data_IF_177848698485
#
_entry.id   IF_177848698485
#
_cell.length_a   1.000
_cell.length_b   1.000
_cell.length_c   1.000
_cell.angle_alpha   90.00
_cell.angle_beta   90.00
_cell.angle_gamma   90.00
#
_symmetry.space_group_name_H-M   'P 1'
#
loop_
_entity.id
_entity.type
_entity.pdbx_description
1 polymer ?
#
# COMPACT_ATOMS: atom_id res chain seq x y z
N UNK A 1 -29.08 -10.72 7.10
CA UNK A 1 -27.83 -10.83 7.05
C UNK A 1 -27.33 -9.62 8.70
N UNK A 2 -27.63 -8.34 8.85
CA UNK A 2 -27.12 -7.78 10.28
C UNK A 2 -27.55 -8.21 11.45
N UNK A 3 -29.20 -8.71 10.98
CA UNK A 3 -30.28 -9.44 12.24
C UNK A 3 -29.32 -10.53 12.40
N UNK A 4 -28.69 -11.08 11.87
CA UNK A 4 -28.50 -12.42 12.07
C UNK A 4 -27.36 -12.50 12.54
N UNK A 5 -26.07 -11.36 12.44
CA UNK A 5 -24.97 -11.22 12.83
C UNK A 5 -24.74 -10.43 14.13
N UNK A 6 -25.81 -9.85 14.68
CA UNK A 6 -26.13 -9.37 15.49
C UNK A 6 -26.92 -10.54 16.79
N UNK A 7 -27.68 -11.54 16.31
CA UNK A 7 -28.09 -12.18 16.99
C UNK A 7 -27.35 -13.65 17.67
N UNK A 8 -26.00 -13.67 16.26
CA UNK A 8 -25.28 -14.60 16.71
C UNK A 8 -23.96 -14.60 17.62
N UNK A 9 -24.45 -12.81 17.56
CA UNK A 9 -22.88 -12.42 18.54
C UNK A 9 -21.34 -12.14 17.99
N UNK A 10 -21.52 -12.68 16.59
CA UNK A 10 -19.84 -12.19 16.10
C UNK A 10 -19.41 -11.33 15.47
N UNK A 11 -20.76 -10.41 14.90
CA UNK A 11 -20.39 -9.52 14.26
C UNK A 11 -19.54 -8.75 13.55
N UNK A 12 -19.20 -9.92 12.53
CA UNK A 12 -18.73 -10.04 11.48
C UNK A 12 -18.51 -10.49 10.36
N UNK A 13 -18.31 -9.99 9.18
CA UNK A 13 -18.15 -10.66 7.76
C UNK A 13 -17.44 -10.27 7.01
N UNK A 14 -17.69 -10.81 6.12
CA UNK A 14 -15.90 -10.51 4.86
C UNK A 14 -16.67 -10.13 3.87
N UNK A 15 -16.23 -9.04 3.08
CA UNK A 15 -16.57 -8.70 1.95
C UNK A 15 -14.91 -9.03 0.80
N UNK A 16 -15.45 -9.66 -0.37
CA UNK A 16 -14.56 -10.00 -1.83
C UNK A 16 -15.21 -9.19 -2.59
N UNK A 17 -14.05 -9.15 -3.41
CA UNK A 17 -14.25 -8.93 -5.02
C UNK A 17 -14.51 -9.28 -6.00
N UNK A 18 -16.11 -9.15 -6.02
CA UNK A 18 -16.30 -10.44 -7.93
C UNK A 18 -15.66 -10.52 -9.15
N UNK A 19 -15.39 -10.70 -9.56
CA UNK A 19 -14.53 -11.20 -10.89
C UNK A 19 -15.33 -10.18 -11.50
N UNK A 20 -14.12 -9.27 -12.58
CA UNK A 20 -14.96 -8.74 -13.17
C UNK A 20 -15.93 -8.85 -14.46
N UNK A 21 -15.08 -10.19 -15.11
CA UNK A 21 -15.72 -10.62 -16.29
C UNK A 21 -16.36 -11.69 -16.22
N UNK A 22 -16.36 -12.79 -14.90
CA UNK A 22 -17.00 -14.14 -14.84
C UNK A 22 -17.43 -13.77 -13.63
N UNK A 23 -19.03 -14.08 -13.79
CA UNK A 23 -20.25 -14.20 -13.06
C UNK A 23 -19.98 -15.25 -11.77
N UNK A 24 -20.14 -15.14 -10.85
CA UNK A 24 -20.37 -15.80 -9.42
C UNK A 24 -18.42 -16.43 -8.78
N UNK A 25 -17.54 -15.64 -10.18
CA UNK A 25 -16.49 -16.07 -9.20
C UNK A 25 -15.91 -14.69 -8.15
N UNK A 26 -15.36 -15.20 -7.00
CA UNK A 26 -14.83 -14.36 -6.45
C UNK A 26 -13.35 -13.97 -6.46
N UNK A 27 -12.73 -12.86 -5.80
CA UNK A 27 -10.98 -12.63 -5.22
C UNK A 27 -11.15 -14.21 -4.41
N UNK A 28 -9.78 -14.27 -4.00
CA UNK A 28 -9.35 -15.44 -3.21
C UNK A 28 -9.06 -14.67 -1.90
N UNK A 29 -9.05 -13.68 -1.61
CA UNK A 29 -9.11 -12.87 -0.43
C UNK A 29 -10.05 -11.74 -0.56
N UNK A 30 -10.30 -12.11 1.07
CA UNK A 30 -11.38 -11.23 1.15
C UNK A 30 -10.85 -10.39 2.43
N UNK A 31 -11.75 -8.96 2.90
CA UNK A 31 -11.35 -8.32 4.03
C UNK A 31 -12.32 -8.50 5.20
N UNK A 32 -11.90 -8.91 6.41
CA UNK A 32 -12.65 -9.07 7.45
C UNK A 32 -13.26 -7.63 8.46
N UNK A 33 -14.39 -7.29 8.19
CA UNK A 33 -15.41 -6.67 8.54
C UNK A 33 -15.69 -6.51 10.29
N UNK A 34 -15.17 -6.07 11.32
CA UNK A 34 -15.94 -5.98 12.04
C UNK A 34 -17.51 -4.61 12.57
N UNK A 35 -18.33 -4.99 12.80
CA UNK A 35 -19.80 -4.35 12.72
C UNK A 35 -19.34 -3.88 14.66
N UNK A 36 -19.11 -2.03 14.57
CA UNK A 36 -18.71 -1.44 16.25
C UNK A 36 -20.03 -0.80 16.18
N UNK A 37 -20.49 -0.06 15.54
CA UNK A 37 -21.93 0.51 15.95
C UNK A 37 -22.94 0.39 14.84
N UNK A 38 -24.41 -0.22 15.13
CA UNK A 38 -25.65 -0.32 14.53
C UNK A 38 -26.49 0.50 14.58
N UNK A 39 -27.06 1.68 13.67
CA UNK A 39 -28.34 2.58 14.36
C UNK A 39 -29.44 2.41 13.16
N UNK A 40 -30.43 1.74 14.01
CA UNK A 40 -31.75 1.82 13.11
C UNK A 40 -32.12 3.14 13.26
N UNK A 41 -32.43 3.66 11.89
CA UNK A 41 -33.06 5.39 11.55
C UNK A 41 -34.17 5.39 10.74
N UNK A 42 -34.88 3.97 10.83
CA UNK A 42 -36.04 3.89 10.02
C UNK A 42 -37.37 5.01 9.96
N UNK A 43 -37.44 5.43 11.47
CA UNK A 43 -38.89 6.29 12.13
C UNK A 43 -38.13 7.55 11.73
N UNK A 44 -36.88 7.74 12.14
CA UNK A 44 -36.27 8.94 12.02
C UNK A 44 -36.26 9.71 10.35
N UNK A 45 -36.14 8.73 9.52
CA UNK A 45 -35.60 8.88 8.25
C UNK A 45 -37.50 8.65 7.73
N UNK A 46 -38.50 8.58 7.66
CA UNK A 46 -39.50 7.96 7.18
C UNK A 46 -39.03 7.00 6.21
N UNK A 47 -38.85 5.37 7.15
CA UNK A 47 -38.29 4.23 6.11
C UNK A 47 -37.29 4.73 4.70
N UNK A 48 -36.51 5.61 4.54
CA UNK A 48 -35.76 5.65 3.63
C UNK A 48 -34.70 5.31 3.71
N UNK A 49 -34.10 5.11 4.70
CA UNK A 49 -32.44 4.32 5.49
C UNK A 49 -32.96 3.41 6.64
N UNK A 50 -32.78 2.54 6.41
CA UNK A 50 -32.83 1.28 7.74
C UNK A 50 -31.94 1.43 8.56
N UNK A 51 -30.80 1.50 8.28
CA UNK A 51 -29.52 1.44 9.35
C UNK A 51 -28.41 2.54 8.79
N UNK A 52 -27.66 2.78 9.83
CA UNK A 52 -26.75 3.57 9.63
C UNK A 52 -25.87 2.60 10.54
N UNK A 53 -24.11 2.12 9.93
CA UNK A 53 -23.46 1.17 10.06
C UNK A 53 -22.43 1.75 10.52
N UNK A 54 -21.18 1.82 11.44
CA UNK A 54 -20.26 1.72 11.52
C UNK A 54 -18.75 0.60 11.26
N UNK A 55 -18.58 0.24 10.75
CA UNK A 55 -17.38 -0.98 10.57
C UNK A 55 -16.04 -0.74 10.51
N UNK A 56 -15.41 -1.50 11.17
CA UNK A 56 -14.02 -1.78 11.22
C UNK A 56 -13.17 -2.68 10.54
N UNK A 57 -12.31 -2.05 10.12
CA UNK A 57 -11.65 -3.62 9.28
C UNK A 57 -10.57 -3.91 10.45
N UNK A 58 -10.82 -5.44 10.65
CA UNK A 58 -9.55 -5.82 11.66
C UNK A 58 -9.11 -7.17 10.92
N UNK A 59 -8.72 -7.35 9.61
CA UNK A 59 -8.39 -7.98 9.10
C UNK A 59 -8.53 -8.83 7.68
N UNK A 60 -7.81 -9.70 7.26
CA UNK A 60 -7.99 -10.70 5.84
C UNK A 60 -8.56 -12.13 5.72
N UNK A 61 -9.23 -12.44 5.15
CA UNK A 61 -9.16 -14.07 4.90
C UNK A 61 -9.58 -14.30 3.82
N UNK A 62 -9.01 -15.73 3.61
CA UNK A 62 -7.99 -16.44 2.62
C UNK A 62 -9.69 -17.56 2.26
N UNK A 63 -10.38 -17.58 1.13
CA UNK A 63 -11.57 -17.81 1.05
C UNK A 63 -11.73 -19.26 0.21
N UNK A 64 -11.50 -20.20 0.94
CA UNK A 64 -11.77 -21.50 -0.22
C UNK A 64 -12.48 -21.93 -0.85
N UNK A 65 -14.00 -21.87 0.00
CA UNK A 65 -15.38 -22.36 -0.98
C UNK A 65 -16.44 -21.19 -0.38
N UNK A 66 -17.32 -21.32 -1.63
CA UNK A 66 -18.60 -20.57 -1.41
C UNK A 66 -19.54 -21.91 -1.13
N UNK A 67 -20.38 -21.69 -0.09
CA UNK A 67 -20.71 -23.02 0.66
C UNK A 67 -22.41 -22.86 0.38
N UNK A 68 -22.86 -21.81 0.03
CA UNK A 68 -24.07 -21.42 -0.81
C UNK A 68 -24.35 -20.69 -1.97
N UNK A 69 -23.64 -21.42 -3.22
CA UNK A 69 -23.58 -20.31 -4.67
C UNK A 69 -25.17 -20.01 -5.05
N UNK A 70 -26.00 -20.90 -4.81
CA UNK A 70 -27.41 -20.85 -5.43
C UNK A 70 -27.57 -19.30 -5.22
N UNK A 71 -27.46 -19.18 -3.94
CA UNK A 71 -28.00 -17.44 -3.36
C UNK A 71 -27.41 -15.91 -3.99
N UNK A 72 -26.33 -16.51 -4.91
CA UNK A 72 -26.11 -15.61 -5.99
C UNK A 72 -26.82 -14.74 -6.46
N UNK A 73 -27.61 -16.22 -7.49
CA UNK A 73 -28.57 -16.12 -8.55
C UNK A 73 -30.45 -15.23 -7.48
N UNK A 74 -30.36 -16.16 -6.39
CA UNK A 74 -32.01 -15.99 -6.19
C UNK A 74 -32.11 -14.37 -5.06
N UNK A 75 -30.71 -14.06 -4.44
CA UNK A 75 -30.31 -13.02 -3.89
C UNK A 75 -31.43 -12.84 -2.76
N UNK A 76 -32.22 -14.04 -2.01
CA UNK A 76 -32.63 -13.81 -0.94
C UNK A 76 -32.03 -13.82 0.23
N UNK A 77 -30.44 -14.62 0.43
CA UNK A 77 -30.09 -13.99 1.66
C UNK A 77 -28.38 -13.58 0.87
N UNK A 78 -27.42 -13.95 2.09
CA UNK A 78 -25.97 -13.69 1.95
C UNK A 78 -25.46 -14.90 1.06
N UNK A 79 -24.17 -14.74 1.01
CA UNK A 79 -23.38 -15.91 0.85
C UNK A 79 -22.86 -16.02 1.90
N UNK A 80 -22.66 -17.44 2.19
CA UNK A 80 -21.57 -18.28 3.49
C UNK A 80 -20.24 -18.96 2.77
N UNK A 81 -19.22 -18.39 3.56
CA UNK A 81 -17.77 -18.89 3.15
C UNK A 81 -16.96 -19.55 3.86
N UNK A 82 -16.61 -20.89 3.22
CA UNK A 82 -15.53 -21.29 4.20
C UNK A 82 -13.48 -20.66 3.99
N UNK A 83 -13.58 -20.61 4.80
CA UNK A 83 -12.02 -19.52 4.88
C UNK A 83 -10.84 -19.59 6.07
N UNK A 84 -9.90 -19.02 5.98
CA UNK A 84 -9.10 -19.23 6.94
C UNK A 84 -8.65 -17.39 7.33
N UNK A 85 -8.43 -16.79 8.72
CA UNK A 85 -8.48 -15.50 8.80
C UNK A 85 -6.76 -15.52 8.76
N UNK A 86 -6.17 -15.05 7.62
CA UNK A 86 -4.87 -14.72 7.85
C UNK A 86 -4.31 -13.34 8.87
N UNK A 87 -3.98 -13.95 9.19
CA UNK A 87 -3.36 -13.43 11.07
C UNK A 87 -1.90 -12.62 10.86
N UNK A 88 -2.42 -11.03 10.39
CA UNK A 88 -1.74 -10.07 10.19
C UNK A 88 -0.44 -9.65 11.19
N UNK A 89 -1.15 -9.91 12.42
CA UNK A 89 -0.71 -9.84 13.64
C UNK A 89 0.68 -10.41 14.27
N UNK A 90 0.84 -11.75 13.73
CA UNK A 90 1.89 -12.77 13.85
C UNK A 90 2.88 -12.08 13.04
N UNK A 91 3.63 -10.94 13.31
CA UNK A 91 4.70 -11.46 13.12
C UNK A 91 5.62 -13.09 13.17
N UNK A 92 5.72 -13.49 12.14
CA UNK A 92 6.24 -15.23 12.62
C UNK A 92 7.69 -14.84 12.93
N UNK A 93 7.68 -14.45 14.10
CA UNK A 93 9.07 -15.00 15.04
C UNK A 93 9.57 -16.24 14.32
N UNK A 94 9.92 -16.55 13.66
CA UNK A 94 10.42 -17.72 12.86
C UNK A 94 11.78 -18.04 13.82
N UNK A 95 11.66 -18.90 14.97
CA UNK A 95 12.90 -18.68 15.80
C UNK A 95 14.32 -19.57 15.24
N UNK A 96 14.89 -18.33 14.90
CA UNK A 96 15.94 -18.10 13.85
C UNK A 96 17.68 -19.30 14.34
N UNK A 97 16.51 -20.21 15.18
CA UNK A 97 17.96 -21.51 15.57
C UNK A 97 17.70 -22.59 14.92
N UNK A 98 17.64 -22.51 13.87
CA UNK A 98 17.53 -23.39 12.86
C UNK A 98 18.06 -23.31 11.22
N UNK A 99 19.12 -23.46 11.14
CA UNK A 99 19.96 -22.81 9.47
C UNK A 99 18.98 -23.94 8.39
N UNK A 100 18.69 -24.76 8.96
CA UNK A 100 17.56 -25.24 7.66
C UNK A 100 16.25 -25.08 7.09
N UNK A 101 15.73 -23.82 8.28
CA UNK A 101 14.55 -23.57 7.72
C UNK A 101 15.03 -22.02 7.32
N UNK A 102 15.65 -21.38 7.20
CA UNK A 102 15.95 -20.09 6.77
C UNK A 102 16.19 -20.63 5.05
N UNK A 103 16.86 -21.68 4.87
CA UNK A 103 16.67 -22.19 3.84
C UNK A 103 15.71 -22.92 2.75
N UNK A 104 14.72 -23.35 3.24
CA UNK A 104 13.68 -23.90 2.67
C UNK A 104 12.26 -22.20 3.02
N UNK A 105 12.34 -21.59 3.71
CA UNK A 105 11.71 -20.15 3.76
C UNK A 105 12.13 -19.11 2.39
N UNK A 106 13.70 -19.39 2.55
CA UNK A 106 14.28 -18.74 1.43
C UNK A 106 13.84 -19.61 0.16
N UNK A 107 13.30 -20.74 -0.58
CA UNK A 107 13.33 -21.82 -1.30
C UNK A 107 11.41 -21.40 -1.19
N UNK A 108 11.16 -20.50 -0.48
CA UNK A 108 9.50 -20.50 -0.59
C UNK A 108 9.24 -19.14 -1.10
N UNK A 109 10.64 -18.25 -1.54
CA UNK A 109 10.16 -16.69 -2.53
C UNK A 109 9.18 -17.50 -3.77
N UNK A 110 8.42 -17.28 -4.06
CA UNK A 110 7.95 -17.51 -5.90
C UNK A 110 9.12 -16.81 -6.40
N UNK A 111 8.89 -17.66 -8.09
CA UNK A 111 10.06 -17.05 -9.26
C UNK A 111 10.05 -16.09 -9.68
N UNK A 112 9.03 -15.80 -9.29
CA UNK A 112 7.94 -13.89 -9.53
C UNK A 112 8.99 -13.08 -8.59
N UNK A 113 8.66 -13.21 -6.76
CA UNK A 113 9.50 -12.63 -5.86
C UNK A 113 10.68 -12.65 -6.10
N UNK A 114 11.40 -13.68 -6.81
CA UNK A 114 13.35 -13.86 -7.07
C UNK A 114 13.31 -12.58 -8.08
N UNK A 115 12.65 -12.51 -9.09
CA UNK A 115 12.91 -11.82 -10.25
C UNK A 115 12.38 -10.67 -9.84
N UNK A 116 11.61 -10.05 -8.79
CA UNK A 116 11.35 -9.05 -8.92
C UNK A 116 12.55 -8.47 -7.96
N UNK A 117 13.37 -8.94 -7.20
CA UNK A 117 14.19 -8.63 -6.24
C UNK A 117 15.40 -8.72 -7.34
N UNK A 118 15.49 -9.50 -8.19
CA UNK A 118 17.07 -9.34 -9.08
C UNK A 118 16.73 -8.33 -10.22
N UNK A 119 15.19 -7.90 -10.89
CA UNK A 119 15.42 -6.47 -11.32
C UNK A 119 15.68 -5.11 -10.46
N UNK A 120 14.73 -5.32 -9.14
CA UNK A 120 15.27 -4.36 -8.42
C UNK A 120 17.11 -3.86 -8.45
N UNK A 121 17.71 -4.95 -7.76
CA UNK A 121 18.64 -4.95 -7.72
C UNK A 121 19.85 -4.25 -9.03
N UNK A 122 19.61 -4.61 -10.32
CA UNK A 122 19.89 -4.23 -11.41
C UNK A 122 19.72 -2.34 -12.45
N UNK A 123 18.47 -2.14 -11.44
CA UNK A 123 18.09 -0.93 -11.43
C UNK A 123 19.06 -0.07 -10.64
N UNK A 124 19.43 -0.58 -9.09
CA UNK A 124 20.08 0.10 -8.58
C UNK A 124 21.23 0.59 -8.84
N UNK A 125 21.78 -0.79 -9.46
CA UNK A 125 23.10 -0.89 -9.66
C UNK A 125 23.35 0.26 -11.26
N UNK A 126 22.32 -0.04 -12.25
CA UNK A 126 22.28 1.35 -13.59
C UNK A 126 22.06 2.77 -12.68
N UNK A 127 21.15 2.73 -11.90
CA UNK A 127 21.24 4.46 -11.40
C UNK A 127 22.30 4.84 -10.57
N UNK A 128 23.26 3.89 -10.00
CA UNK A 128 24.56 4.58 -9.65
C UNK A 128 25.52 4.44 -10.95
N UNK A 129 25.47 3.22 -12.22
CA UNK A 129 26.11 3.90 -13.21
C UNK A 129 26.02 5.49 -13.78
N UNK A 130 24.83 5.76 -13.97
CA UNK A 130 24.51 6.56 -14.38
C UNK A 130 24.33 8.03 -13.79
N UNK A 131 25.17 7.84 -12.26
CA UNK A 131 25.22 9.06 -11.07
C UNK A 131 24.08 9.88 -11.33
N UNK A 132 22.86 9.21 -11.36
CA UNK A 132 21.64 9.95 -10.68
C UNK A 132 21.32 10.52 -9.60
N UNK A 133 20.85 11.68 -9.73
CA UNK A 133 21.17 12.48 -8.29
C UNK A 133 20.29 11.99 -7.52
N UNK A 134 18.64 11.43 -7.72
CA UNK A 134 18.14 10.63 -6.61
C UNK A 134 17.86 9.77 -7.07
N UNK A 135 18.58 8.33 -6.20
CA UNK A 135 18.71 7.12 -6.57
C UNK A 135 17.97 6.24 -5.30
N UNK A 136 18.02 5.56 -5.78
CA UNK A 136 18.00 4.14 -4.37
C UNK A 136 19.58 4.02 -3.92
N UNK A 137 19.28 3.69 -2.55
CA UNK A 137 20.77 3.42 -2.04
C UNK A 137 21.02 1.84 -2.40
N UNK A 138 22.48 1.06 -2.34
CA UNK A 138 23.01 -0.27 -2.67
C UNK A 138 22.14 -1.14 -1.44
N UNK A 139 22.61 -0.45 -0.16
CA UNK A 139 21.81 -0.92 1.14
C UNK A 139 20.26 -1.42 0.96
N UNK A 140 19.60 -0.86 0.16
CA UNK A 140 18.04 -0.95 0.12
C UNK A 140 17.78 -2.43 -0.87
N UNK A 141 18.89 -2.77 -1.55
CA UNK A 141 18.53 -4.05 -1.90
C UNK A 141 18.27 -5.18 -1.48
N UNK A 142 19.22 -5.04 -0.02
CA UNK A 142 19.33 -6.30 1.17
C UNK A 142 17.99 -6.01 1.93
N UNK A 143 17.49 -4.86 1.91
CA UNK A 143 15.69 -4.40 2.87
C UNK A 143 14.78 -4.50 2.02
N UNK A 144 14.74 -5.02 0.53
CA UNK A 144 13.75 -4.65 -0.14
C UNK A 144 12.61 -6.20 -0.27
N UNK A 145 11.73 -5.72 0.27
CA UNK A 145 10.86 -6.21 0.58
C UNK A 145 9.31 -6.91 -0.15
N UNK A 146 9.65 -8.20 -0.87
CA UNK A 146 8.69 -8.72 -1.54
C UNK A 146 7.60 -9.49 -0.84
N UNK A 147 7.54 -9.83 0.23
CA UNK A 147 6.40 -11.03 0.72
C UNK A 147 5.08 -10.71 0.52
N UNK A 148 4.39 -11.78 0.24
CA UNK A 148 2.52 -11.28 0.20
C UNK A 148 2.45 -11.14 1.63
N UNK A 149 2.15 -9.88 1.58
CA UNK A 149 0.93 -9.61 3.41
C UNK A 149 1.05 -7.99 3.31
N UNK A 150 0.83 -7.63 4.15
CA UNK A 150 1.26 -6.33 5.00
C UNK A 150 2.28 -6.42 6.42
N UNK A 151 2.89 -7.21 6.58
CA UNK A 151 3.89 -7.22 7.21
C UNK A 151 4.84 -6.37 7.24
N UNK A 152 5.53 -6.11 7.91
CA UNK A 152 7.37 -5.27 8.11
C UNK A 152 8.40 -5.34 6.83
N UNK A 153 8.31 -6.70 6.12
CA UNK A 153 8.64 -7.27 4.97
C UNK A 153 7.58 -7.38 3.90
N UNK A 154 6.60 -7.26 4.13
CA UNK A 154 5.79 -7.41 2.86
C UNK A 154 5.81 -6.35 1.45
N UNK A 155 5.17 -6.45 1.05
CA UNK A 155 5.06 -6.04 -0.43
C UNK A 155 4.73 -4.35 -0.64
N UNK A 156 3.89 -4.57 0.83
CA UNK A 156 3.17 -2.89 0.81
C UNK A 156 4.17 -2.02 1.28
N UNK A 157 5.79 -2.32 2.18
CA UNK A 157 6.60 -1.44 2.09
C UNK A 157 7.63 -1.28 1.33
N UNK A 158 7.23 -2.05 0.42
CA UNK A 158 8.21 -1.43 -1.16
C UNK A 158 7.63 -0.82 -1.90
N UNK A 159 6.10 -1.00 -1.78
CA UNK A 159 5.65 0.51 -2.68
C UNK A 159 5.48 1.67 -1.84
N UNK A 160 5.63 1.94 -0.56
CA UNK A 160 6.23 2.81 0.00
C UNK A 160 7.41 3.40 -0.21
N UNK A 161 8.43 2.86 -0.49
CA UNK A 161 9.67 3.39 -0.75
C UNK A 161 9.48 3.43 -2.22
N UNK A 162 8.99 2.95 -2.99
CA UNK A 162 8.48 3.53 -4.38
C UNK A 162 7.93 4.62 -4.33
N UNK A 163 6.96 5.24 -3.49
CA UNK A 163 6.40 6.36 -3.47
C UNK A 163 7.22 7.55 -2.69
N UNK A 164 7.93 7.19 -1.89
CA UNK A 164 8.61 8.09 -0.97
C UNK A 164 10.39 8.48 -2.26
N UNK A 165 10.26 7.26 -2.79
CA UNK A 165 11.46 7.58 -4.78
C UNK A 165 10.85 8.96 -5.30
N UNK A 166 10.02 8.64 -6.15
CA UNK A 166 9.01 9.54 -6.30
C UNK A 166 9.18 10.79 -5.90
N UNK A 167 8.33 10.89 -4.59
CA UNK A 167 8.42 12.25 -4.35
C UNK A 167 9.45 13.08 -3.62
N UNK A 168 10.44 12.74 -3.82
CA UNK A 168 12.29 12.65 -3.69
C UNK A 168 12.84 13.36 -5.13
N UNK A 169 12.27 12.85 -6.19
CA UNK A 169 12.50 13.09 -7.15
C UNK A 169 11.66 14.67 -7.30
N UNK A 170 10.34 14.32 -7.04
CA UNK A 170 9.51 15.51 -7.76
C UNK A 170 10.21 16.78 -7.01
N UNK A 171 10.91 16.63 -5.84
CA UNK A 171 11.39 17.61 -4.73
C UNK A 171 12.58 17.90 -5.41
N UNK A 172 13.25 17.37 -6.09
CA UNK A 172 14.58 18.04 -6.79
C UNK A 172 14.09 18.57 -7.85
N UNK A 173 13.42 18.13 -8.94
CA UNK A 173 13.04 18.62 -9.87
C UNK A 173 12.32 20.33 -9.75
N UNK A 174 11.37 20.40 -8.53
CA UNK A 174 10.84 21.52 -8.56
C UNK A 174 12.28 22.29 -7.84
N UNK A 175 13.11 21.73 -7.18
CA UNK A 175 14.22 22.88 -6.87
C UNK A 175 15.04 23.28 -7.99
N UNK A 176 15.20 22.38 -8.95
CA UNK A 176 16.16 22.38 -9.90
C UNK A 176 15.56 23.50 -11.25
N UNK A 177 14.15 23.77 -11.37
CA UNK A 177 13.35 24.10 -11.75
C UNK A 177 13.50 25.89 -10.96
N UNK A 178 13.40 25.95 -10.08
CA UNK A 178 13.27 26.98 -9.51
C UNK A 178 15.24 27.87 -9.60
N UNK A 179 16.59 26.84 -9.28
CA UNK A 179 17.55 27.62 -9.48
C UNK A 179 17.24 27.89 -11.01
N UNK A 180 16.86 27.34 -11.68
CA UNK A 180 17.09 27.78 -13.76
C UNK A 180 16.05 29.00 -13.29
N UNK A 181 15.13 29.09 -12.97
CA UNK A 181 14.28 30.41 -13.26
C UNK A 181 14.81 31.95 -12.28
N UNK A 182 15.48 31.30 -11.32
CA UNK A 182 16.18 32.41 -10.41
C UNK A 182 17.77 32.65 -11.30
N UNK A 183 18.47 31.96 -11.97
CA UNK A 183 19.79 32.21 -12.83
C UNK A 183 18.63 32.61 -14.11
N UNK A 184 17.72 32.64 -14.90
CA UNK A 184 17.72 33.23 -16.01
C UNK A 184 17.19 34.54 -15.32
N UNK A 185 16.73 34.87 -14.27
CA UNK A 185 16.04 36.31 -13.95
C UNK A 185 17.88 37.59 -13.39
N UNK A 186 18.46 36.69 -12.71
CA UNK A 186 19.55 37.01 -12.50
C UNK A 186 20.43 37.65 -14.11
N UNK A 187 20.32 36.89 -14.66
CA UNK A 187 21.05 37.07 -16.11
C UNK A 187 20.40 37.83 -16.98
N UNK A 188 18.59 37.91 -17.00
CA UNK A 188 18.10 39.39 -17.49
C UNK A 188 18.26 40.87 -16.59
N UNK A 189 18.56 40.77 -14.89
CA UNK A 189 18.71 41.93 -14.30
C UNK A 189 20.19 42.48 -14.66
N UNK A 190 21.41 41.39 -14.59
CA UNK A 190 22.50 41.78 -15.24
C UNK A 190 22.54 42.38 -16.71
N UNK A 191 21.36 41.57 -17.41
CA UNK A 191 21.46 42.20 -19.16
C UNK A 191 20.61 43.84 -19.32
N UNK A 192 19.93 43.58 -18.94
CA UNK A 192 18.58 44.87 -19.21
C UNK A 192 18.60 45.83 -18.15
N UNK A 193 19.39 45.92 -16.73
CA UNK A 193 19.72 46.48 -15.58
C UNK A 193 20.87 46.89 -15.00
N UNK A 194 21.66 46.34 -15.61
CA UNK A 194 22.95 46.98 -15.28
C UNK A 194 23.83 46.44 -14.41
N UNK A 195 22.72 45.47 -13.12
CA UNK A 195 22.73 45.43 -11.54
C UNK A 195 24.10 44.83 -11.38
N UNK A 196 24.79 44.90 -10.56
CA UNK A 196 25.96 44.78 -10.17
C UNK A 196 25.70 43.19 -8.99
N UNK A 197 27.41 42.62 -9.32
CA UNK A 197 26.66 41.36 -8.63
C UNK A 197 26.75 41.36 -6.64
N UNK A 198 27.08 42.78 -6.52
CA UNK A 198 26.73 43.29 -4.70
C UNK A 198 25.21 43.59 -4.90
N UNK A 199 24.34 43.66 -5.89
CA UNK A 199 23.18 44.21 -5.48
C UNK A 199 22.10 42.77 -6.19
N UNK A 200 22.69 42.11 -6.07
CA UNK A 200 21.64 40.82 -6.00
C UNK A 200 21.10 40.02 -4.86
N UNK A 201 20.66 39.48 -4.59
CA UNK A 201 19.63 38.72 -3.74
C UNK A 201 21.11 37.28 -3.29
N UNK A 202 21.49 37.71 -2.46
CA UNK A 202 22.73 36.30 -1.74
C UNK A 202 21.57 35.59 -0.55
N UNK A 203 21.51 34.46 -0.55
CA UNK A 203 20.69 33.38 -0.61
C UNK A 203 22.06 32.93 0.76
N UNK A 204 21.91 33.18 2.16
CA UNK A 204 22.32 32.41 3.29
C UNK A 204 22.37 31.38 3.39
N UNK A 205 23.44 30.45 3.50
CA UNK A 205 23.48 29.37 3.74
C UNK A 205 23.71 29.15 5.44
N UNK A 206 22.53 29.39 6.23
CA UNK A 206 22.94 29.55 7.23
C UNK A 206 21.21 28.68 8.08
N UNK A 207 21.36 27.61 8.34
CA UNK A 207 20.95 26.63 9.02
C UNK A 207 20.99 25.31 8.38
N UNK A 208 22.01 24.89 9.52
CA UNK A 208 22.29 23.19 9.79
C UNK A 208 23.32 22.94 10.05
N UNK A 209 23.72 23.61 11.64
CA UNK A 209 24.58 22.25 12.79
C UNK A 209 23.86 21.61 13.26
#
# INVERSE_FOLDING_TARGET
MYNDILMNGSKRFVVSMSHPSVKGSFAKVGVLFQLEDLKEVSEQTQDQIKYICNHKVIGRVNIDKVLNPDVWTSRETYLKVEGTIIDDSKDDEIDASSDVYVAVAAAKLSTEEQRLKNAFACLVDMQHELQEDVRFTKASVDSFAVKPGSGEDGLWQTIRLWQSYTEQRLVNRQNEMQKEFQNKLIEFLKREKGVKDEELPRYGVEGGL
#
